data_IF_851476293204
#
_entry.id   IF_851476293204
#
_cell.length_a   1.000
_cell.length_b   1.000
_cell.length_c   1.000
_cell.angle_alpha   90.00
_cell.angle_beta   90.00
_cell.angle_gamma   90.00
#
_symmetry.space_group_name_H-M   'P 1'
#
loop_
_entity.id
_entity.type
_entity.pdbx_description
1 polymer ?
#
# COMPACT_ATOMS: atom_id res chain seq x y z
N UNK A 1 -17.26 19.60 -26.93
CA UNK A 1 -16.79 20.06 -25.60
C UNK A 1 -15.71 19.09 -24.63
N UNK A 2 -14.99 19.09 -25.07
CA UNK A 2 -13.64 18.25 -24.79
C UNK A 2 -12.92 19.06 -23.75
N UNK A 3 -13.88 19.19 -22.35
CA UNK A 3 -12.77 19.55 -21.03
C UNK A 3 -11.62 19.03 -21.59
N UNK A 4 -10.73 18.79 -21.65
CA UNK A 4 -9.08 18.45 -21.10
C UNK A 4 -9.00 18.84 -19.68
N UNK A 5 -9.64 17.82 -18.42
CA UNK A 5 -9.13 18.25 -17.59
C UNK A 5 -7.12 17.94 -17.35
N UNK A 6 -7.09 19.58 -17.27
CA UNK A 6 -5.44 20.06 -16.66
C UNK A 6 -5.40 18.99 -15.26
N UNK A 7 -4.62 18.31 -15.53
CA UNK A 7 -4.28 17.42 -14.12
C UNK A 7 -3.79 18.04 -12.90
N UNK A 8 -3.73 17.64 -11.99
CA UNK A 8 -2.81 18.85 -10.86
C UNK A 8 -1.21 18.93 -11.66
N UNK A 9 -0.28 20.15 -11.74
CA UNK A 9 0.95 19.75 -11.96
C UNK A 9 1.60 19.23 -10.40
N UNK A 10 1.83 18.16 -9.92
CA UNK A 10 2.43 17.75 -8.40
C UNK A 10 3.92 18.23 -8.81
N UNK A 11 4.54 19.05 -7.81
CA UNK A 11 5.72 19.40 -7.71
C UNK A 11 6.12 18.84 -6.62
N UNK A 12 5.67 18.58 -5.51
CA UNK A 12 6.18 17.87 -3.97
C UNK A 12 5.01 17.29 -3.72
N UNK A 13 5.51 16.13 -2.93
CA UNK A 13 4.65 14.83 -2.52
C UNK A 13 5.26 14.47 -0.85
N UNK A 14 4.54 14.35 -0.34
CA UNK A 14 4.48 13.81 1.07
C UNK A 14 4.57 12.03 1.07
N UNK A 15 4.92 11.70 1.93
CA UNK A 15 4.98 9.87 1.78
C UNK A 15 5.07 9.49 3.38
N UNK A 16 3.97 9.27 4.02
CA UNK A 16 3.96 8.28 5.15
C UNK A 16 4.48 6.91 4.98
N UNK A 17 5.16 5.87 5.65
CA UNK A 17 5.13 4.49 5.60
C UNK A 17 6.10 4.36 4.40
N UNK A 18 7.24 5.07 3.54
CA UNK A 18 8.07 5.47 2.50
C UNK A 18 8.94 4.09 2.40
N UNK A 19 9.24 3.17 3.71
CA UNK A 19 10.34 2.45 3.65
C UNK A 19 9.41 0.71 3.32
N UNK A 20 8.52 0.87 2.60
CA UNK A 20 7.90 -0.69 2.07
C UNK A 20 7.88 -0.63 1.01
N UNK A 21 7.93 -1.84 0.05
CA UNK A 21 7.76 -1.84 -1.07
C UNK A 21 7.05 -1.12 -2.19
N UNK A 22 6.04 -0.55 -2.01
CA UNK A 22 5.05 0.59 -2.75
C UNK A 22 5.71 1.81 -2.25
N UNK A 23 6.50 2.30 -1.25
CA UNK A 23 6.62 3.62 -0.60
C UNK A 23 7.68 4.01 -1.33
N UNK A 24 8.89 2.94 -1.35
CA UNK A 24 10.16 3.51 -1.62
C UNK A 24 9.84 3.20 -3.59
N UNK A 25 8.81 2.32 -4.18
CA UNK A 25 8.89 2.18 -5.62
C UNK A 25 8.21 3.67 -6.17
N UNK A 26 7.37 4.05 -5.36
CA UNK A 26 6.84 5.51 -5.02
C UNK A 26 7.74 6.72 -5.09
N UNK A 27 8.13 6.64 -4.25
CA UNK A 27 9.74 7.58 -4.46
C UNK A 27 10.44 7.84 -5.94
N UNK A 28 10.64 6.59 -6.62
CA UNK A 28 11.08 6.25 -7.42
C UNK A 28 10.55 6.83 -8.51
N UNK A 29 9.16 6.33 -8.99
CA UNK A 29 8.20 6.91 -9.55
C UNK A 29 8.20 8.44 -10.04
N UNK A 30 8.08 9.35 -8.43
CA UNK A 30 7.62 10.76 -8.44
C UNK A 30 8.83 11.65 -9.19
N UNK A 31 10.23 11.07 -8.44
CA UNK A 31 11.78 11.41 -8.66
C UNK A 31 12.03 11.55 -9.94
N UNK A 32 11.56 10.31 -10.87
CA UNK A 32 11.66 10.02 -12.45
C UNK A 32 10.95 11.16 -13.32
N UNK A 33 10.11 11.69 -12.69
CA UNK A 33 9.14 12.26 -13.50
C UNK A 33 9.41 14.00 -12.38
N UNK A 34 10.22 14.42 -11.82
CA UNK A 34 10.47 15.46 -11.41
C UNK A 34 9.87 15.84 -10.25
N UNK A 35 9.24 14.90 -9.26
CA UNK A 35 8.44 15.87 -8.34
C UNK A 35 9.68 15.44 -7.23
N UNK A 36 9.40 16.60 -6.42
CA UNK A 36 10.42 16.45 -4.99
C UNK A 36 9.40 15.82 -3.79
N UNK A 37 10.19 14.65 -2.94
CA UNK A 37 9.49 14.00 -2.21
C UNK A 37 9.63 13.81 -0.99
N UNK A 38 9.13 14.36 0.25
CA UNK A 38 9.31 14.76 1.26
C UNK A 38 9.21 13.12 2.44
N UNK A 39 9.90 12.41 1.94
CA UNK A 39 9.70 10.91 3.23
C UNK A 39 9.52 11.15 4.42
N UNK A 40 8.59 10.82 5.27
CA UNK A 40 8.36 10.36 6.72
C UNK A 40 8.38 9.60 7.43
N UNK A 41 9.54 9.20 8.19
CA UNK A 41 10.22 7.70 8.66
C UNK A 41 9.87 8.12 10.18
N UNK A 42 9.37 6.81 10.78
CA UNK A 42 9.40 6.59 11.96
C UNK A 42 10.77 6.84 12.88
N UNK A 43 11.13 7.51 13.74
CA UNK A 43 12.22 7.81 14.47
C UNK A 43 12.92 6.86 14.66
N UNK A 44 14.58 6.32 14.46
CA UNK A 44 14.89 5.27 14.75
C UNK A 44 14.33 3.72 13.91
N UNK A 45 14.09 3.98 12.69
CA UNK A 45 13.35 2.86 11.62
C UNK A 45 14.79 2.60 11.42
N UNK A 46 14.87 1.07 11.35
CA UNK A 46 16.57 0.28 10.41
C UNK A 46 15.85 0.44 8.97
N UNK A 47 15.17 0.40 8.96
CA UNK A 47 14.43 0.85 7.09
C UNK A 47 14.78 2.24 6.45
N UNK A 48 15.35 2.38 7.24
CA UNK A 48 15.13 4.59 7.28
C UNK A 48 16.47 4.49 6.10
N UNK A 49 17.89 3.23 6.12
CA UNK A 49 18.73 4.06 4.78
C UNK A 49 18.45 3.00 3.61
N UNK A 50 17.11 2.33 3.37
CA UNK A 50 16.38 2.16 1.75
C UNK A 50 16.09 3.54 1.10
N UNK A 51 16.11 4.68 1.79
CA UNK A 51 15.75 5.45 1.18
C UNK A 51 17.01 6.66 0.88
N UNK A 52 17.70 6.56 -0.16
CA UNK A 52 18.10 7.40 -0.62
C UNK A 52 17.98 8.74 -1.04
N UNK A 53 18.29 9.74 0.12
CA UNK A 53 18.43 11.28 0.51
C UNK A 53 18.97 11.58 -1.19
N UNK A 54 18.33 13.36 -1.47
CA UNK A 54 18.92 13.84 -2.82
C UNK A 54 18.66 14.88 -2.39
N UNK A 55 18.75 16.05 -3.39
CA UNK A 55 18.47 17.51 -3.75
C UNK A 55 16.62 16.98 -4.38
N UNK A 56 16.06 16.15 -4.51
CA UNK A 56 14.65 15.26 -4.60
C UNK A 56 14.37 14.87 -3.65
N UNK A 57 14.78 14.50 -2.73
CA UNK A 57 14.27 12.98 -1.55
C UNK A 57 14.85 13.82 -0.41
N UNK A 58 13.93 14.62 0.64
CA UNK A 58 14.27 14.98 1.74
C UNK A 58 13.30 13.72 2.60
N UNK A 59 14.28 13.48 3.63
CA UNK A 59 13.75 12.62 4.96
C UNK A 59 13.23 13.14 5.87
N UNK A 60 12.29 13.45 6.30
CA UNK A 60 12.00 13.49 7.60
C UNK A 60 11.49 12.76 8.99
N UNK A 61 11.82 12.42 9.88
CA UNK A 61 11.55 11.61 11.25
C UNK A 61 9.96 12.22 12.23
N UNK A 62 9.70 12.15 11.72
CA UNK A 62 8.08 11.58 12.58
C UNK A 62 7.29 10.55 12.42
N UNK A 63 7.23 10.13 13.92
CA UNK A 63 6.45 9.29 14.16
C UNK A 63 4.43 9.34 13.61
N UNK A 64 4.06 8.41 13.50
CA UNK A 64 2.49 8.34 13.22
C UNK A 64 1.48 9.15 14.45
N UNK A 65 1.65 9.17 15.18
CA UNK A 65 1.22 9.71 16.70
C UNK A 65 1.72 11.26 17.05
N UNK A 66 2.62 11.57 16.21
CA UNK A 66 3.16 13.11 15.79
C UNK A 66 2.74 13.91 14.67
N UNK A 67 1.97 13.20 13.90
CA UNK A 67 2.19 13.64 12.16
C UNK A 67 1.48 15.78 12.42
N UNK A 68 0.83 15.70 13.72
CA UNK A 68 0.35 17.34 14.06
C UNK A 68 2.01 18.16 13.97
N UNK A 69 3.02 17.42 14.06
CA UNK A 69 3.81 18.17 13.70
C UNK A 69 4.71 18.74 12.02
N UNK A 70 4.16 17.58 11.54
CA UNK A 70 5.11 17.64 10.22
C UNK A 70 4.58 19.52 9.85
N UNK A 71 3.92 20.26 9.89
CA UNK A 71 3.75 21.87 9.60
C UNK A 71 4.93 22.26 9.61
N UNK A 72 5.81 22.24 10.98
CA UNK A 72 6.58 22.79 11.67
C UNK A 72 7.92 22.11 11.05
N UNK A 73 8.28 20.58 10.48
CA UNK A 73 9.00 20.06 9.46
C UNK A 73 9.34 20.39 8.98
N UNK A 74 8.23 20.83 7.94
CA UNK A 74 8.22 20.41 5.94
C UNK A 74 7.56 22.37 5.94
N UNK A 75 8.36 23.09 5.72
CA UNK A 75 8.28 24.72 6.01
C UNK A 75 7.29 24.89 4.17
N UNK A 76 8.08 24.27 3.50
CA UNK A 76 7.98 24.13 2.28
C UNK A 76 6.60 23.94 1.60
N UNK A 77 5.68 23.56 2.06
CA UNK A 77 4.65 22.64 1.60
C UNK A 77 4.83 21.87 0.78
N UNK A 78 3.56 21.37 0.32
CA UNK A 78 2.96 20.02 -0.66
C UNK A 78 1.71 20.11 -2.03
N UNK A 79 2.06 19.07 -2.32
CA UNK A 79 0.95 19.19 -3.05
C UNK A 79 -0.28 18.21 -3.06
N UNK A 80 0.57 16.58 -2.81
CA UNK A 80 -0.30 15.58 -2.48
C UNK A 80 0.26 14.48 -1.11
N UNK A 81 -0.71 14.37 -0.62
CA UNK A 81 -0.24 13.64 1.05
C UNK A 81 -0.70 12.23 0.34
N UNK A 82 0.68 11.51 0.27
CA UNK A 82 0.43 9.65 0.45
C UNK A 82 0.20 9.02 2.00
N UNK A 83 -0.63 8.76 2.46
CA UNK A 83 -0.65 8.02 3.91
C UNK A 83 -0.75 6.74 3.42
N UNK A 84 0.71 6.15 4.16
CA UNK A 84 0.62 4.61 3.95
C UNK A 84 1.51 3.50 4.76
N UNK A 85 1.99 4.74 5.61
CA UNK A 85 2.10 4.70 7.32
C UNK A 85 0.99 3.81 7.75
N UNK A 86 1.49 2.72 8.41
CA UNK A 86 0.08 1.77 9.31
C UNK A 86 0.68 0.35 10.41
N UNK A 87 0.16 0.63 11.19
CA UNK A 87 1.05 -0.34 12.41
C UNK A 87 -0.06 -1.52 12.67
N UNK A 88 0.81 -2.61 12.28
CA UNK A 88 -0.10 -4.18 12.63
C UNK A 88 -0.71 -4.71 11.65
N UNK A 89 -0.14 -4.42 10.01
CA UNK A 89 0.09 -5.05 9.00
C UNK A 89 -0.57 -6.45 9.03
N UNK A 90 -0.15 -7.32 9.73
CA UNK A 90 0.68 -8.62 9.54
C UNK A 90 0.44 -9.88 11.25
N UNK A 91 0.10 -10.36 11.26
CA UNK A 91 0.03 -11.87 11.98
C UNK A 91 -1.00 -11.68 12.62
N UNK A 92 -0.54 -11.59 14.55
CA UNK A 92 -1.95 -11.70 15.59
C UNK A 92 -2.19 -10.02 15.74
N UNK A 93 -1.43 -8.95 15.34
CA UNK A 93 -1.35 -7.58 14.95
C UNK A 93 -2.18 -6.84 14.60
N UNK A 94 -3.01 -7.75 13.44
CA UNK A 94 -4.10 -7.83 12.47
C UNK A 94 -5.48 -7.15 13.30
N UNK A 95 -5.74 -7.77 14.39
CA UNK A 95 -7.02 -8.11 15.33
C UNK A 95 -6.54 -7.42 16.86
N UNK A 96 -5.30 -6.90 16.78
CA UNK A 96 -5.41 -5.75 18.13
C UNK A 96 -6.08 -4.36 17.64
N UNK A 97 -7.68 -4.76 18.21
CA UNK A 97 -8.29 -3.57 18.10
C UNK A 97 -8.01 -2.29 18.27
N UNK A 98 -7.57 -2.25 19.40
CA UNK A 98 -7.11 -0.75 20.50
C UNK A 98 -6.02 -0.29 19.23
N UNK A 99 -4.67 -1.39 18.88
CA UNK A 99 -3.61 -0.57 17.96
C UNK A 99 -4.24 -0.52 16.43
N UNK A 100 -5.58 -1.27 15.98
CA UNK A 100 -6.06 -0.89 14.67
C UNK A 100 -6.90 0.46 14.78
N UNK A 101 -7.55 0.56 16.07
CA UNK A 101 -7.93 2.15 16.25
C UNK A 101 -7.37 3.62 16.47
N UNK A 102 -5.67 3.45 16.76
CA UNK A 102 -4.86 4.23 16.84
C UNK A 102 -4.59 4.45 15.60
N UNK A 103 -4.44 3.48 14.53
CA UNK A 103 -4.37 3.84 13.57
C UNK A 103 -5.43 4.72 12.56
N UNK A 104 -6.86 4.47 13.03
CA UNK A 104 -7.72 5.52 11.98
C UNK A 104 -7.60 6.51 12.29
N UNK A 105 -7.44 6.95 13.74
CA UNK A 105 -7.10 8.32 14.28
C UNK A 105 -5.99 8.93 13.69
N UNK A 106 -4.20 7.89 13.56
CA UNK A 106 -3.48 8.42 12.49
C UNK A 106 -3.82 9.30 11.36
N UNK A 107 -4.68 8.16 10.46
CA UNK A 107 -5.04 8.73 9.55
C UNK A 107 -5.81 9.87 9.54
N UNK A 108 -6.79 10.42 10.36
CA UNK A 108 -6.91 11.68 10.28
C UNK A 108 -6.02 12.66 10.59
N UNK A 109 -5.70 12.41 11.84
CA UNK A 109 -4.06 13.65 11.65
C UNK A 109 -3.59 13.57 10.37
N UNK A 110 -3.11 12.57 9.64
CA UNK A 110 -2.43 12.92 8.39
C UNK A 110 -3.26 13.79 7.61
N UNK A 111 -4.77 13.57 7.30
CA UNK A 111 -5.43 14.89 6.59
C UNK A 111 -5.61 16.14 7.42
N UNK A 112 -5.34 15.92 8.46
CA UNK A 112 -5.05 17.46 9.36
C UNK A 112 -3.81 17.93 8.70
N UNK A 113 -2.32 16.82 8.77
CA UNK A 113 -1.16 17.41 8.28
C UNK A 113 -1.17 17.96 6.94
N UNK A 114 -1.71 17.01 6.26
CA UNK A 114 -2.08 17.00 4.64
C UNK A 114 -2.52 18.86 4.26
N UNK A 115 -3.88 19.00 5.20
CA UNK A 115 -4.42 20.63 4.73
C UNK A 115 -3.66 21.22 5.12
N UNK A 116 -2.72 21.67 6.44
CA UNK A 116 -1.60 22.49 7.44
C UNK A 116 -0.60 22.67 5.90
N UNK A 117 0.03 21.78 5.47
CA UNK A 117 0.81 21.39 4.37
C UNK A 117 0.68 22.20 2.91
N UNK A 118 -0.79 22.25 3.34
CA UNK A 118 -1.37 23.11 1.69
C UNK A 118 -1.80 21.97 0.63
N UNK A 119 -1.62 20.79 0.80
CA UNK A 119 -2.11 20.04 0.32
C UNK A 119 -3.45 19.51 -0.80
N UNK A 120 -3.41 19.86 -1.79
CA UNK A 120 -5.18 19.72 -2.80
C UNK A 120 -5.39 18.58 -2.46
N UNK A 121 -4.67 16.93 -2.59
CA UNK A 121 -4.73 16.00 -2.06
C UNK A 121 -3.97 14.58 -1.59
N UNK A 122 -5.36 14.16 -0.63
CA UNK A 122 -4.93 13.15 0.01
C UNK A 122 -5.33 11.31 -0.60
N UNK A 123 -3.84 10.95 -0.70
CA UNK A 123 -4.03 9.15 -0.98
C UNK A 123 -4.14 8.62 -0.05
N UNK A 124 -5.00 7.98 0.91
CA UNK A 124 -5.02 7.09 1.34
C UNK A 124 -4.66 5.36 0.99
N UNK A 125 -3.79 4.71 1.46
CA UNK A 125 -3.64 3.28 1.18
C UNK A 125 -4.56 2.11 2.00
N UNK A 126 -5.49 1.83 1.34
CA UNK A 126 -6.52 0.77 1.87
C UNK A 126 -6.26 -0.18 1.88
N UNK A 127 -7.02 -1.34 1.41
CA UNK A 127 -6.63 -2.81 1.61
C UNK A 127 -7.66 -3.97 1.02
N UNK A 128 -7.48 -4.86 0.05
CA UNK A 128 -8.34 -5.46 -0.01
C UNK A 128 -9.08 -6.67 1.45
N UNK A 129 -8.34 -6.30 2.34
CA UNK A 129 -8.93 -6.80 3.58
C UNK A 129 -10.27 -6.06 3.90
N UNK A 130 -10.51 -4.99 3.31
CA UNK A 130 -11.77 -4.27 3.30
C UNK A 130 -13.37 -4.82 2.98
N UNK A 131 -13.03 -5.77 1.96
CA UNK A 131 -14.08 -6.57 1.25
C UNK A 131 -14.17 -7.68 1.76
N UNK A 132 -13.38 -8.44 2.63
CA UNK A 132 -13.42 -9.48 3.46
C UNK A 132 -13.25 -10.86 2.54
N UNK A 133 -13.80 -12.02 2.59
CA UNK A 133 -14.08 -13.13 1.30
C UNK A 133 -14.92 -12.70 0.40
N UNK A 134 -14.76 -12.72 -0.95
CA UNK A 134 -15.27 -12.73 -1.43
C UNK A 134 -14.87 -13.70 -3.03
N UNK A 135 -15.84 -13.97 -3.81
CA UNK A 135 -15.78 -15.06 -4.76
C UNK A 135 -15.96 -14.91 -5.99
N UNK A 136 -15.44 -14.25 -6.61
CA UNK A 136 -14.73 -13.53 -8.22
C UNK A 136 -14.23 -12.39 -8.15
N UNK A 137 -14.29 -11.51 -9.00
CA UNK A 137 -12.66 -10.68 -9.09
C UNK A 137 -13.48 -9.57 -8.50
N UNK A 138 -12.23 -8.92 -8.02
CA UNK A 138 -12.08 -7.59 -7.01
C UNK A 138 -12.17 -5.85 -7.66
N UNK A 139 -13.27 -5.00 -7.48
CA UNK A 139 -13.55 -4.03 -8.12
C UNK A 139 -13.84 -2.76 -7.09
N UNK A 140 -14.27 -1.75 -7.30
CA UNK A 140 -14.43 -0.53 -5.99
C UNK A 140 -15.83 -0.68 -6.02
N UNK A 141 -17.18 -1.60 -6.72
CA UNK A 141 -18.11 -1.73 -6.85
C UNK A 141 -18.49 -2.47 -5.57
N UNK A 142 -18.00 -3.73 -5.20
CA UNK A 142 -17.82 -4.75 -4.47
C UNK A 142 -17.89 -4.56 -3.47
N UNK A 143 -19.17 -4.85 -2.30
CA UNK A 143 -19.48 -4.28 -1.34
C UNK A 143 -18.45 -4.60 0.04
N UNK A 144 -17.56 -3.64 0.98
CA UNK A 144 -17.10 -3.77 1.61
C UNK A 144 -17.69 -4.78 2.83
N UNK A 145 -17.16 -5.53 3.61
CA UNK A 145 -17.36 -6.53 4.77
C UNK A 145 -16.52 -7.27 5.27
N UNK A 146 -15.43 -6.60 6.00
CA UNK A 146 -14.40 -6.65 6.22
C UNK A 146 -14.49 -8.08 7.84
N UNK A 147 -13.68 -8.95 7.95
CA UNK A 147 -13.56 -10.26 8.72
C UNK A 147 -12.73 -9.79 9.71
N UNK A 148 -12.17 -9.06 9.84
CA UNK A 148 -10.78 -8.73 10.69
C UNK A 148 -10.65 -7.15 11.31
N UNK A 149 -10.06 -7.02 12.25
CA UNK A 149 -9.74 -5.48 12.98
C UNK A 149 -9.05 -4.96 11.71
N UNK A 150 -7.83 -5.09 11.40
CA UNK A 150 -7.12 -4.22 10.01
C UNK A 150 -7.98 -3.57 9.22
N UNK A 151 -9.15 -4.42 8.51
CA UNK A 151 -9.68 -4.51 7.24
C UNK A 151 -10.91 -3.47 7.56
N UNK A 152 -11.49 -3.49 9.48
CA UNK A 152 -12.41 -3.03 10.03
C UNK A 152 -11.74 -1.58 9.72
N UNK A 153 -10.97 -1.25 10.27
CA UNK A 153 -10.05 -0.20 10.64
C UNK A 153 -9.10 0.57 9.20
N UNK A 154 -9.45 0.11 8.67
CA UNK A 154 -8.98 -0.04 6.78
C UNK A 154 -9.94 1.26 6.33
N UNK A 155 -11.36 -0.02 6.58
CA UNK A 155 -12.43 0.68 6.08
C UNK A 155 -12.76 2.04 6.73
N UNK A 156 -12.84 1.83 8.09
CA UNK A 156 -13.15 2.71 9.02
C UNK A 156 -12.32 4.42 8.69
N UNK A 157 -11.10 4.14 8.34
CA UNK A 157 -10.32 5.33 7.98
C UNK A 157 -10.27 5.73 6.46
N UNK A 158 -10.78 4.69 5.89
CA UNK A 158 -11.06 5.59 4.60
C UNK A 158 -12.24 6.23 3.98
N UNK A 159 -13.77 5.74 4.61
CA UNK A 159 -14.87 6.72 5.24
C UNK A 159 -15.11 7.68 5.78
N UNK A 160 -13.85 8.12 6.72
CA UNK A 160 -13.74 8.89 7.97
C UNK A 160 -12.80 10.30 7.32
N UNK A 161 -11.45 9.73 6.37
CA UNK A 161 -10.79 10.79 5.92
C UNK A 161 -11.32 11.48 4.59
N UNK A 162 -12.42 10.75 4.06
CA UNK A 162 -13.60 11.18 3.01
C UNK A 162 -14.11 12.33 3.11
N UNK A 163 -14.93 11.72 4.43
CA UNK A 163 -15.41 13.37 5.09
C UNK A 163 -14.54 14.13 5.77
N UNK A 164 -13.54 14.02 6.34
CA UNK A 164 -12.60 14.97 6.68
C UNK A 164 -12.09 15.93 5.46
N UNK A 165 -11.45 15.43 4.56
CA UNK A 165 -11.38 16.12 3.29
C UNK A 165 -12.27 16.65 2.32
N UNK A 166 -13.32 16.43 2.45
CA UNK A 166 -14.60 17.01 1.80
C UNK A 166 -14.65 18.60 2.27
N UNK A 167 -14.55 18.27 4.29
CA UNK A 167 -14.89 19.27 4.72
C UNK A 167 -13.60 20.33 4.95
N UNK A 168 -12.26 20.22 4.49
CA UNK A 168 -11.32 21.24 4.12
C UNK A 168 -11.62 21.60 2.59
N UNK A 169 -12.58 20.84 1.86
CA UNK A 169 -12.20 21.60 0.10
C UNK A 169 -10.78 20.32 -0.45
N UNK A 170 -10.43 19.42 0.01
CA UNK A 170 -9.36 18.59 -0.41
C UNK A 170 -10.15 17.55 -1.35
N UNK A 171 -9.12 17.42 -2.08
CA UNK A 171 -9.45 15.88 -3.11
C UNK A 171 -8.92 14.67 -2.36
N UNK A 172 -9.97 13.53 -1.85
CA UNK A 172 -9.75 12.27 -1.60
C UNK A 172 -9.67 11.40 -2.38
N UNK A 173 -8.38 10.59 -2.23
CA UNK A 173 -8.27 9.21 -3.05
C UNK A 173 -8.33 8.17 -2.12
N UNK A 174 -9.20 7.01 -2.11
CA UNK A 174 -8.83 5.97 -1.11
C UNK A 174 -8.22 4.93 -2.22
N UNK A 175 -7.46 3.83 -1.81
CA UNK A 175 -7.01 2.94 -2.51
C UNK A 175 -7.00 1.45 -1.76
N UNK A 176 -7.44 0.62 -2.28
CA UNK A 176 -8.36 -1.03 -2.13
C UNK A 176 -6.87 -1.39 -2.88
N UNK A 177 -5.37 -1.73 -2.25
CA UNK A 177 -4.51 -2.44 -2.58
C UNK A 177 -4.74 -3.89 -2.64
N UNK A 178 -4.80 -4.80 -3.60
CA UNK A 178 -4.28 -6.17 -3.95
C UNK A 178 -3.10 -6.70 -3.21
N UNK A 179 -2.71 -7.70 -4.19
CA UNK A 179 -1.75 -8.33 -3.53
C UNK A 179 0.04 -7.28 -4.08
N UNK A 180 0.59 -7.10 -3.64
CA UNK A 180 1.63 -6.01 -4.32
C UNK A 180 3.03 -6.83 -4.05
N UNK A 181 3.96 -7.20 -5.33
CA UNK A 181 5.05 -7.41 -4.93
C UNK A 181 6.20 -7.30 -5.59
N UNK A 182 7.53 -6.87 -5.31
CA UNK A 182 8.62 -6.53 -5.86
C UNK A 182 9.58 -6.27 -4.52
N UNK A 183 11.01 -5.32 -5.25
CA UNK A 183 12.13 -5.20 -4.28
C UNK A 183 11.71 -4.11 -2.50
N UNK A 184 12.37 -4.82 -1.63
CA UNK A 184 11.81 -4.94 -0.02
C UNK A 184 10.58 -4.98 0.17
N UNK A 185 9.88 -6.07 -0.59
CA UNK A 185 8.74 -6.66 0.08
C UNK A 185 9.00 -7.59 1.38
N UNK A 186 8.11 -7.66 2.17
CA UNK A 186 8.29 -8.31 3.49
C UNK A 186 8.61 -9.80 3.10
N UNK A 187 9.74 -10.49 4.01
CA UNK A 187 10.64 -11.42 3.83
C UNK A 187 9.80 -12.66 4.26
N UNK A 188 8.55 -12.19 4.85
CA UNK A 188 7.70 -13.46 4.86
C UNK A 188 6.34 -13.56 3.83
N UNK A 189 6.62 -12.60 3.21
CA UNK A 189 5.44 -12.90 1.82
C UNK A 189 5.75 -14.07 1.23
N UNK A 190 4.12 -14.71 0.67
CA UNK A 190 4.75 -15.77 -0.07
C UNK A 190 5.64 -16.01 -0.99
N UNK A 191 5.80 -14.74 -1.87
CA UNK A 191 7.01 -14.69 -3.20
C UNK A 191 8.05 -14.62 -2.38
N UNK A 192 8.48 -13.69 -1.28
CA UNK A 192 9.77 -13.92 -0.88
C UNK A 192 10.10 -14.89 -0.45
N UNK A 193 9.05 -15.51 0.26
CA UNK A 193 9.96 -16.67 1.32
C UNK A 193 10.20 -18.27 0.08
N UNK A 194 9.02 -17.80 -0.48
CA UNK A 194 9.36 -18.72 -1.54
C UNK A 194 10.80 -18.99 -2.65
N UNK A 195 11.37 -17.09 -3.02
CA UNK A 195 12.45 -16.78 -3.33
C UNK A 195 13.49 -17.74 -2.26
N UNK A 196 13.49 -17.04 -0.81
CA UNK A 196 14.61 -17.30 -0.54
C UNK A 196 14.94 -18.57 0.29
N UNK A 197 13.67 -19.87 0.21
CA UNK A 197 13.72 -20.77 0.01
C UNK A 197 14.39 -21.60 -1.09
N UNK A 198 14.08 -21.21 -1.86
CA UNK A 198 14.69 -21.99 -3.71
C UNK A 198 15.75 -21.59 -3.53
N UNK A 199 16.32 -20.42 -2.87
CA UNK A 199 17.68 -19.78 -3.24
C UNK A 199 18.74 -20.51 -2.44
N UNK A 200 18.19 -20.68 -1.37
CA UNK A 200 19.12 -21.56 -0.43
C UNK A 200 18.84 -23.23 -0.50
N UNK A 201 18.26 -23.55 -1.51
CA UNK A 201 18.25 -24.64 -2.04
C UNK A 201 17.16 -25.99 -1.12
N UNK A 202 16.18 -24.94 -0.21
CA UNK A 202 15.31 -25.75 0.77
C UNK A 202 14.08 -25.77 -0.05
N UNK A 203 13.36 -26.77 0.26
CA UNK A 203 11.73 -27.10 -0.21
C UNK A 203 10.64 -25.90 0.41
N UNK A 204 10.29 -25.56 -0.53
CA UNK A 204 9.05 -24.57 -0.26
C UNK A 204 7.71 -25.52 0.06
N UNK A 205 7.27 -25.56 1.23
CA UNK A 205 5.94 -26.30 1.19
C UNK A 205 4.82 -25.17 0.92
N UNK A 206 3.75 -25.94 0.30
CA UNK A 206 2.58 -24.75 -0.20
C UNK A 206 1.16 -25.43 0.02
N UNK A 207 0.76 -24.42 -0.22
CA UNK A 207 -1.19 -25.45 -0.33
C UNK A 207 -0.64 -26.01 -1.64
N UNK A 208 -2.44 -26.66 -2.30
CA UNK A 208 -2.46 -26.77 -3.07
C UNK A 208 -2.32 -25.80 -4.27
N UNK A 209 -1.93 -24.92 -4.02
CA UNK A 209 -2.17 -23.30 -5.16
C UNK A 209 -3.27 -23.16 -5.73
N UNK A 210 -4.20 -23.44 -5.11
CA UNK A 210 -5.95 -23.49 -6.14
C UNK A 210 -6.62 -21.85 -5.91
N UNK A 211 -5.83 -21.02 -5.30
CA UNK A 211 -6.15 -19.61 -5.04
C UNK A 211 -6.01 -18.89 -6.46
N UNK A 212 -7.21 -18.44 -6.29
CA UNK A 212 -7.28 -17.24 -7.34
C UNK A 212 -6.83 -16.29 -7.20
N UNK A 213 -5.35 -15.44 -7.67
CA UNK A 213 -4.67 -14.48 -6.54
C UNK A 213 -3.99 -13.34 -7.86
N UNK A 214 -4.47 -11.77 -8.21
CA UNK A 214 -3.71 -11.17 -8.51
C UNK A 214 -2.70 -10.47 -7.84
N UNK A 215 -1.77 -10.76 -8.33
CA UNK A 215 -0.35 -9.83 -8.12
C UNK A 215 -0.04 -8.54 -8.78
N UNK A 216 -0.08 -7.82 -8.39
CA UNK A 216 0.77 -6.26 -9.28
C UNK A 216 2.43 -5.87 -8.86
N UNK A 217 3.35 -5.60 -10.01
CA UNK A 217 4.23 -5.27 -9.45
C UNK A 217 4.55 -4.04 -8.86
N UNK A 218 5.76 -3.81 -7.50
CA UNK A 218 5.62 -2.47 -7.20
C UNK A 218 5.62 -0.96 -7.95
N UNK A 219 6.28 -1.29 -8.97
CA UNK A 219 6.63 -0.11 -9.80
C UNK A 219 5.18 -0.10 -10.89
N UNK A 220 4.33 -0.83 -11.01
CA UNK A 220 3.35 -0.82 -11.85
C UNK A 220 1.95 0.34 -10.43
N UNK A 221 2.32 -0.34 -9.41
CA UNK A 221 1.40 0.50 -8.39
C UNK A 221 1.46 1.63 -8.16
N UNK A 222 2.91 2.26 -8.05
CA UNK A 222 3.64 3.46 -7.90
C UNK A 222 3.17 3.89 -8.80
N UNK A 223 3.21 3.85 -10.43
CA UNK A 223 2.49 4.41 -11.64
C UNK A 223 1.14 4.73 -10.97
N UNK A 224 0.47 3.51 -10.55
CA UNK A 224 -1.10 4.27 -10.46
C UNK A 224 -1.12 4.89 -9.69
N UNK A 225 -0.38 5.16 -8.27
CA UNK A 225 -0.69 6.49 -7.25
C UNK A 225 -0.13 7.72 -7.50
N UNK A 226 0.94 7.46 -8.37
CA UNK A 226 1.14 8.74 -9.33
C UNK A 226 -0.42 9.30 -9.95
N UNK A 227 -0.35 8.38 -10.71
CA UNK A 227 -1.76 9.12 -12.14
C UNK A 227 -3.25 9.54 -10.88
N UNK A 228 -2.93 8.76 -9.98
CA UNK A 228 -4.20 9.36 -8.96
C UNK A 228 -4.17 10.18 -8.27
N UNK A 229 -2.76 10.86 -7.99
CA UNK A 229 -1.90 11.90 -7.29
C UNK A 229 -2.44 12.99 -8.43
N UNK A 230 -2.19 13.09 -9.85
CA UNK A 230 -2.48 13.62 -10.44
C UNK A 230 -3.64 13.98 -11.27
N UNK A 231 -4.11 12.76 -11.53
CA UNK A 231 -5.75 12.98 -12.14
C UNK A 231 -6.85 12.16 -11.61
N UNK A 232 -6.68 11.34 -10.43
CA UNK A 232 -7.92 10.54 -9.81
C UNK A 232 -9.01 11.58 -9.27
N UNK A 233 -10.30 10.72 -9.37
CA UNK A 233 -11.50 11.23 -9.52
C UNK A 233 -11.64 11.69 -7.80
N UNK A 234 -12.05 12.99 -7.02
CA UNK A 234 -12.07 13.21 -5.77
C UNK A 234 -13.44 11.99 -5.07
N UNK A 235 -13.29 11.70 -3.81
CA UNK A 235 -14.24 10.84 -3.15
C UNK A 235 -14.31 9.55 -3.91
N UNK A 236 -13.45 9.24 -4.82
CA UNK A 236 -13.41 7.47 -5.40
C UNK A 236 -12.51 6.51 -4.81
N UNK A 237 -12.96 5.58 -4.68
CA UNK A 237 -11.91 4.67 -4.28
C UNK A 237 -11.85 3.61 -5.36
N UNK A 238 -10.08 2.93 -5.43
CA UNK A 238 -9.53 2.47 -6.71
C UNK A 238 -9.10 1.41 -6.39
N UNK A 239 -9.45 0.10 -6.35
CA UNK A 239 -9.04 -0.92 -6.61
C UNK A 239 -7.26 -1.42 -7.53
N UNK A 240 -6.43 -1.41 -7.11
CA UNK A 240 -5.00 -1.08 -7.09
C UNK A 240 -4.49 -3.08 -7.36
N UNK A 241 -5.11 -3.62 -8.28
CA UNK A 241 -4.34 -4.73 -8.93
C UNK A 241 -3.97 -4.96 -10.73
N UNK A 242 -3.73 -5.97 -10.82
CA UNK A 242 -2.93 -6.21 -12.17
C UNK A 242 -4.38 -6.47 -13.45
N UNK A 243 -5.76 -6.78 -12.33
CA UNK A 243 -6.85 -7.02 -13.18
C UNK A 243 -7.02 -8.37 -13.81
N UNK A 244 -5.77 -9.56 -13.38
CA UNK A 244 -5.25 -10.70 -14.10
C UNK A 244 -5.45 -12.03 -12.83
N UNK A 245 -6.27 -12.26 -12.10
CA UNK A 245 -6.14 -13.42 -11.35
C UNK A 245 -5.60 -14.93 -11.99
N UNK A 246 -4.98 -15.50 -11.52
CA UNK A 246 -4.51 -16.82 -11.80
C UNK A 246 -4.69 -17.67 -10.90
N UNK A 247 -4.26 -19.21 -10.58
CA UNK A 247 -4.15 -19.84 -9.54
C UNK A 247 -2.84 -19.69 -9.06
N UNK A 248 -2.53 -19.51 -7.66
CA UNK A 248 -1.62 -19.09 -7.14
C UNK A 248 -0.25 -19.95 -7.73
N UNK A 249 -0.67 -21.58 -7.76
CA UNK A 249 0.30 -22.28 -8.15
C UNK A 249 1.19 -22.16 -9.65
N UNK A 250 0.61 -21.04 -10.66
CA UNK A 250 1.42 -20.32 -11.44
C UNK A 250 2.37 -19.48 -11.21
N UNK A 251 2.07 -18.67 -10.25
CA UNK A 251 3.04 -17.43 -9.97
C UNK A 251 4.09 -18.69 -9.06
N UNK A 252 3.91 -19.30 -8.29
CA UNK A 252 4.99 -20.08 -7.64
C UNK A 252 6.19 -21.00 -8.81
N UNK A 253 5.01 -21.78 -9.79
CA UNK A 253 6.21 -22.18 -11.18
C UNK A 253 6.77 -21.33 -11.44
N UNK A 254 6.48 -19.90 -11.87
CA UNK A 254 7.36 -19.15 -12.61
C UNK A 254 8.25 -18.80 -11.67
N UNK A 255 8.50 -18.71 -10.19
CA UNK A 255 9.08 -18.17 -9.00
C UNK A 255 10.10 -19.32 -9.03
N UNK A 256 9.93 -20.48 -9.02
CA UNK A 256 10.69 -21.80 -9.22
C UNK A 256 11.77 -21.68 -10.30
N UNK A 257 11.04 -22.00 -11.63
CA UNK A 257 11.67 -21.70 -13.03
C UNK A 257 12.54 -21.00 -12.81
N UNK A 258 12.52 -19.46 -12.10
CA UNK A 258 13.56 -19.06 -12.33
C UNK A 258 14.77 -18.52 -11.34
N UNK A 259 14.09 -19.21 -9.99
CA UNK A 259 14.78 -18.92 -8.73
C UNK A 259 15.77 -20.39 -8.36
N UNK A 260 15.66 -21.37 -8.35
CA UNK A 260 15.83 -22.76 -8.78
C UNK A 260 14.98 -23.82 -9.02
N UNK A 261 15.61 -24.46 -10.38
CA UNK A 261 14.38 -25.16 -10.82
C UNK A 261 14.84 -26.89 -10.78
N UNK A 262 16.12 -26.78 -9.49
CA UNK A 262 16.11 -28.01 -9.30
C UNK A 262 15.74 -28.32 -7.77
N UNK A 263 14.93 -27.52 -7.55
CA UNK A 263 14.06 -28.02 -5.87
C UNK A 263 12.73 -28.32 -6.01
N UNK A 264 12.12 -29.25 -5.76
CA UNK A 264 10.93 -29.36 -5.76
C UNK A 264 9.93 -28.86 -5.21
N UNK A 265 8.64 -27.83 -5.24
CA UNK A 265 8.03 -27.32 -4.82
C UNK A 265 6.88 -28.33 -3.89
N UNK A 266 7.11 -28.05 -2.80
CA UNK A 266 5.50 -29.12 -2.33
C UNK A 266 4.26 -28.45 -2.03
N UNK A 267 3.55 -28.86 -3.37
CA UNK A 267 2.57 -28.37 -3.19
C UNK A 267 1.10 -29.45 -2.53
N UNK A 268 0.46 -28.90 -1.62
CA UNK A 268 -0.29 -29.19 -0.78
C UNK A 268 0.27 -30.37 0.87
N UNK A 269 1.64 -29.82 0.72
CA UNK A 269 2.27 -30.07 1.98
C UNK A 269 1.93 -29.30 3.43
N UNK A 270 0.77 -28.29 2.72
CA UNK A 270 0.14 -27.38 3.88
C UNK A 270 -0.97 -27.49 4.09
N UNK A 271 -1.85 -27.85 4.36
CA UNK A 271 -3.58 -27.73 4.39
C UNK A 271 -4.22 -26.44 4.63
N UNK A 272 -5.44 -26.24 3.87
CA UNK A 272 -6.27 -24.93 3.29
C UNK A 272 -6.26 -24.25 4.95
N UNK A 273 -6.59 -23.22 5.63
CA UNK A 273 -7.13 -23.33 6.57
C UNK A 273 -8.41 -23.08 6.70
N UNK A 274 -8.95 -22.63 7.77
CA UNK A 274 -10.29 -22.71 7.76
C UNK A 274 -11.16 -21.08 7.29
N UNK A 275 -10.67 -20.32 7.32
CA UNK A 275 -10.45 -18.77 6.98
C UNK A 275 -9.89 -18.80 5.63
N UNK A 276 -9.60 -19.55 4.91
CA UNK A 276 -8.39 -19.25 3.60
C UNK A 276 -9.13 -18.52 2.43
N UNK A 277 -8.92 -17.36 2.12
CA UNK A 277 -9.09 -16.75 0.76
C UNK A 277 -8.72 -17.48 -0.12
N UNK A 278 -9.70 -17.51 -1.25
CA UNK A 278 -9.60 -18.44 -2.61
C UNK A 278 -9.53 -17.70 -3.42
N UNK A 279 -10.17 -16.26 -3.75
CA UNK A 279 -10.13 -15.40 -4.45
C UNK A 279 -9.25 -13.62 -4.04
N UNK A 280 -8.69 -13.12 -5.05
CA UNK A 280 -8.30 -11.67 -4.48
C UNK A 280 -7.82 -11.37 -6.36
#
# INVERSE_FOLDING_TARGET
>A
NQYIEMGILMKRAVITGPTGSIGLALINELVSNGVEVVAVVRPGSRRADRIKTSDMVKRVDCDLSELNKLPELIREGADVFYHFGWDGTFGNSRNNMYGQNLNVKYALDAVEAAFALGCDTFIGAGSQAEYGRYEGSLNESVPAFPENGYGIAKLCAGQMTRIACKQKGMRHIWTRILSIYGPYDGENTMVMSTIYKLLNSEKPSCTKGEQMWDFLYSKDAALAMRLLGEKGTDGRTYCIGSGKARPLKEYIDIIGQNANKNVTIGYGDIPYGPLQVMYL
#
